data_IF_312560313491
#
_entry.id   IF_312560313491
#
_cell.length_a   1.000
_cell.length_b   1.000
_cell.length_c   1.000
_cell.angle_alpha   90.00
_cell.angle_beta   90.00
_cell.angle_gamma   90.00
#
_symmetry.space_group_name_H-M   'P 1'
#
loop_
_entity.id
_entity.type
_entity.pdbx_description
1 polymer ?
#
# COMPACT_ATOMS: atom_id res chain seq x y z
N UNK A 1 -1.71 -4.26 -27.79
CA UNK A 1 -0.48 -4.57 -27.16
C UNK A 1 0.43 -5.48 -28.39
N UNK A 2 -0.70 -6.21 -29.30
CA UNK A 2 0.01 -7.02 -30.43
C UNK A 2 0.64 -6.04 -31.43
N UNK A 3 -0.37 -5.20 -31.61
CA UNK A 3 0.59 -3.57 -32.75
C UNK A 3 1.75 -2.86 -31.98
N UNK A 4 2.05 -2.45 -30.32
CA UNK A 4 3.28 -2.23 -30.02
C UNK A 4 4.65 -3.45 -30.32
N UNK A 5 4.18 -4.82 -30.16
CA UNK A 5 4.94 -5.75 -30.03
C UNK A 5 5.77 -5.91 -31.90
N UNK A 6 4.97 -5.84 -32.28
CA UNK A 6 4.57 -5.54 -34.13
C UNK A 6 5.76 -4.54 -34.55
N UNK A 7 5.63 -3.54 -33.70
CA UNK A 7 6.25 -2.32 -34.15
C UNK A 7 7.47 -2.25 -33.73
N UNK A 8 7.61 -2.57 -32.26
CA UNK A 8 9.35 -2.93 -31.62
C UNK A 8 9.82 -3.66 -32.21
N UNK A 9 9.35 -5.44 -32.99
CA UNK A 9 9.87 -6.09 -33.19
C UNK A 9 10.67 -5.34 -34.63
N UNK A 10 9.88 -4.83 -35.15
CA UNK A 10 10.18 -4.63 -36.95
C UNK A 10 11.07 -3.36 -36.52
N UNK A 11 11.08 -2.19 -35.71
CA UNK A 11 12.09 -1.30 -35.31
C UNK A 11 13.48 -1.84 -34.88
N UNK A 12 13.35 -2.73 -34.06
CA UNK A 12 14.43 -3.44 -33.58
C UNK A 12 15.40 -4.36 -34.48
N UNK A 13 14.70 -4.74 -35.52
CA UNK A 13 15.38 -5.40 -36.65
C UNK A 13 16.27 -4.41 -37.85
N UNK A 14 15.05 -3.58 -37.98
CA UNK A 14 16.14 -2.44 -38.60
C UNK A 14 17.44 -1.59 -37.70
N UNK A 15 17.10 -1.21 -36.70
CA UNK A 15 18.29 -1.11 -36.08
C UNK A 15 19.44 -2.13 -35.69
N UNK A 16 19.26 -2.94 -35.42
CA UNK A 16 20.22 -4.05 -35.52
C UNK A 16 20.89 -4.39 -36.39
N UNK A 17 20.17 -4.69 -37.93
CA UNK A 17 20.62 -4.46 -39.49
C UNK A 17 21.58 -2.89 -39.72
N UNK A 18 21.64 -2.00 -39.00
CA UNK A 18 22.70 -0.94 -39.20
C UNK A 18 23.72 -0.78 -37.98
N UNK A 19 23.74 -2.06 -36.85
CA UNK A 19 24.57 -1.67 -35.65
C UNK A 19 25.48 -3.06 -36.18
N UNK A 20 27.05 -3.03 -35.59
CA UNK A 20 27.88 -4.09 -35.86
C UNK A 20 28.15 -4.86 -34.53
N UNK A 21 27.00 -5.06 -33.51
CA UNK A 21 27.24 -5.36 -31.93
C UNK A 21 25.54 -5.54 -32.26
N UNK A 22 25.11 -6.65 -30.69
CA UNK A 22 23.70 -7.50 -30.85
C UNK A 22 23.22 -6.11 -29.34
N UNK A 23 21.95 -5.87 -29.27
CA UNK A 23 21.12 -5.25 -28.60
C UNK A 23 20.17 -5.91 -27.52
N UNK A 24 20.14 -5.39 -26.63
CA UNK A 24 19.04 -5.96 -25.84
C UNK A 24 18.13 -5.59 -26.13
N UNK A 25 16.92 -6.45 -26.27
CA UNK A 25 15.79 -5.93 -26.63
C UNK A 25 14.36 -6.49 -25.47
N UNK A 26 13.62 -5.39 -24.73
CA UNK A 26 13.13 -5.32 -23.86
C UNK A 26 11.91 -4.66 -24.26
N UNK A 27 10.49 -5.19 -23.57
CA UNK A 27 9.50 -4.47 -23.97
C UNK A 27 8.31 -4.40 -23.13
N UNK A 28 8.57 -5.27 -22.20
CA UNK A 28 7.40 -5.95 -21.24
C UNK A 28 7.72 -4.71 -19.45
N UNK A 29 6.73 -4.79 -18.94
CA UNK A 29 6.37 -4.27 -17.59
C UNK A 29 6.00 -5.11 -16.56
N UNK A 30 5.80 -5.39 -15.45
CA UNK A 30 5.09 -6.14 -14.65
C UNK A 30 3.79 -6.80 -15.22
N UNK A 31 2.80 -6.32 -15.61
CA UNK A 31 1.56 -6.43 -16.20
C UNK A 31 1.60 -7.62 -17.78
N UNK A 32 3.06 -6.57 -18.20
CA UNK A 32 3.62 -7.82 -19.77
C UNK A 32 3.89 -8.79 -19.05
N UNK A 33 4.99 -9.41 -18.32
CA UNK A 33 5.32 -10.10 -17.63
C UNK A 33 4.36 -11.57 -17.64
N UNK A 34 3.00 -11.10 -17.02
CA UNK A 34 2.55 -11.74 -16.37
C UNK A 34 1.41 -12.34 -17.76
N UNK A 35 1.40 -11.30 -18.53
CA UNK A 35 -0.08 -11.42 -19.38
C UNK A 35 1.00 -12.39 -21.08
N UNK A 36 2.31 -11.85 -21.19
CA UNK A 36 2.70 -12.37 -22.82
C UNK A 36 4.35 -12.79 -22.51
N UNK A 37 3.82 -14.05 -21.83
CA UNK A 37 5.28 -15.01 -21.33
C UNK A 37 6.11 -15.47 -22.42
N UNK A 38 5.46 -14.86 -23.42
CA UNK A 38 6.21 -15.71 -24.93
C UNK A 38 7.42 -14.24 -25.74
N UNK A 39 6.64 -13.35 -25.02
CA UNK A 39 7.26 -12.30 -25.41
C UNK A 39 8.34 -11.38 -24.95
N UNK A 40 9.02 -11.96 -23.86
CA UNK A 40 9.80 -11.38 -22.54
C UNK A 40 11.19 -11.12 -23.16
N UNK A 41 11.93 -11.63 -24.85
CA UNK A 41 13.01 -11.24 -25.13
C UNK A 41 13.66 -11.79 -24.36
N UNK A 42 14.86 -10.75 -24.31
CA UNK A 42 16.46 -10.63 -23.66
C UNK A 42 16.32 -10.12 -22.27
N UNK A 43 15.34 -8.91 -21.82
CA UNK A 43 15.01 -8.86 -20.60
C UNK A 43 13.62 -8.65 -20.27
N UNK A 44 13.45 -7.95 -19.16
CA UNK A 44 12.19 -7.18 -18.74
C UNK A 44 11.66 -6.40 -17.69
N UNK A 45 11.31 -5.29 -17.78
CA UNK A 45 11.34 -4.21 -16.49
C UNK A 45 10.15 -4.84 -15.57
N UNK A 46 10.79 -5.66 -14.16
CA UNK A 46 9.84 -6.08 -13.56
C UNK A 46 9.64 -4.34 -12.69
N UNK A 47 8.26 -4.06 -12.46
CA UNK A 47 8.52 -3.12 -11.26
C UNK A 47 7.15 -3.39 -10.27
N UNK A 48 5.75 -3.12 -10.01
CA UNK A 48 5.23 -3.08 -9.20
C UNK A 48 4.80 -5.05 -8.46
N UNK A 49 4.82 -5.77 -9.59
CA UNK A 49 5.67 -7.41 -9.42
C UNK A 49 6.54 -7.87 -8.18
N UNK A 50 7.52 -6.76 -8.24
CA UNK A 50 8.56 -6.75 -7.24
C UNK A 50 7.96 -6.28 -5.87
N UNK A 51 7.26 -5.93 -5.67
CA UNK A 51 6.37 -5.78 -4.19
C UNK A 51 5.45 -6.85 -4.31
N UNK A 52 5.76 -7.89 -4.48
CA UNK A 52 4.36 -8.85 -4.66
C UNK A 52 2.99 -8.39 -4.83
N UNK A 53 2.97 -7.77 -5.77
CA UNK A 53 1.27 -7.31 -6.03
C UNK A 53 1.49 -7.31 -8.08
N UNK A 54 0.54 -7.92 -8.00
CA UNK A 54 0.33 -8.26 -9.12
C UNK A 54 -0.70 -7.14 -10.40
N UNK A 55 0.05 -7.27 -11.05
CA UNK A 55 -0.71 -5.76 -12.03
C UNK A 55 -1.44 -6.65 -13.03
N UNK A 56 -2.25 -7.61 -13.10
CA UNK A 56 -2.83 -8.78 -13.94
C UNK A 56 -4.07 -9.48 -12.71
N UNK A 57 -3.76 -9.30 -11.40
CA UNK A 57 -4.75 -9.99 -10.63
C UNK A 57 -4.18 -11.36 -10.40
N UNK A 58 -3.21 -12.03 -10.66
CA UNK A 58 -2.40 -13.31 -10.58
C UNK A 58 -2.25 -13.33 -9.23
N UNK A 59 -3.33 -15.08 -8.71
CA UNK A 59 -2.72 -15.59 -7.36
C UNK A 59 -0.79 -16.28 -7.50
N UNK A 60 -0.07 -16.17 -6.51
CA UNK A 60 1.47 -16.64 -6.30
C UNK A 60 2.46 -15.56 -5.90
N UNK A 61 2.31 -14.42 -6.34
CA UNK A 61 3.29 -13.19 -5.80
C UNK A 61 2.87 -13.04 -3.89
N UNK A 62 4.20 -13.16 -3.97
CA UNK A 62 4.13 -13.06 -1.87
C UNK A 62 4.64 -11.65 -2.17
N UNK A 63 3.73 -10.84 -0.50
CA UNK A 63 4.16 -9.41 -0.13
C UNK A 63 5.52 -9.95 0.40
N UNK A 64 6.45 -8.83 -0.09
CA UNK A 64 7.72 -8.66 0.66
C UNK A 64 7.95 -7.96 1.13
N UNK A 65 6.88 -6.39 1.06
CA UNK A 65 7.25 -5.08 1.99
C UNK A 65 6.36 -5.33 3.09
N UNK A 66 6.51 -4.77 4.12
CA UNK A 66 6.22 -4.52 5.86
C UNK A 66 6.39 -3.16 6.30
N UNK A 67 5.44 -2.01 6.30
CA UNK A 67 5.32 -0.63 6.72
C UNK A 67 4.60 -1.07 8.28
N UNK A 68 5.85 -0.53 9.07
CA UNK A 68 5.74 -0.29 10.35
C UNK A 68 5.89 1.14 11.16
N UNK A 69 5.29 0.75 12.53
CA UNK A 69 5.57 2.19 13.66
C UNK A 69 4.97 1.63 14.66
N UNK A 70 4.76 2.41 15.69
CA UNK A 70 4.93 2.16 17.29
C UNK A 70 3.60 3.41 17.60
N UNK A 71 2.82 2.42 18.83
CA UNK A 71 2.04 3.47 19.43
C UNK A 71 3.17 4.17 20.48
N UNK A 72 2.55 6.10 20.10
CA UNK A 72 3.50 6.61 20.99
C UNK A 72 2.53 6.75 22.44
N UNK A 73 1.32 6.77 22.35
CA UNK A 73 0.77 7.22 23.73
C UNK A 73 -0.99 6.28 23.35
N UNK A 74 -1.59 6.35 24.31
CA UNK A 74 -2.52 5.79 24.10
C UNK A 74 -3.66 6.75 25.76
N UNK A 75 -5.27 7.25 25.10
CA UNK A 75 -5.77 7.88 25.74
C UNK A 75 -6.72 7.90 25.84
N UNK A 76 -7.56 7.63 27.37
CA UNK A 76 -8.68 7.34 27.38
C UNK A 76 -9.76 8.83 27.08
N UNK A 77 -10.41 8.41 26.10
CA UNK A 77 -11.91 9.40 25.95
C UNK A 77 -13.31 9.05 26.14
N UNK A 78 -13.85 9.74 26.95
CA UNK A 78 -14.77 9.69 27.63
C UNK A 78 -16.27 9.29 26.38
N UNK A 79 -17.19 9.06 26.63
CA UNK A 79 -18.20 9.29 25.45
C UNK A 79 -18.66 10.15 25.47
N UNK A 80 -18.80 10.59 23.93
CA UNK A 80 -19.54 12.18 23.74
C UNK A 80 -18.14 12.88 22.96
N UNK A 81 -17.12 12.72 23.39
CA UNK A 81 -15.97 13.44 22.93
C UNK A 81 -15.43 13.18 21.81
N UNK A 82 -14.71 14.26 21.36
CA UNK A 82 -14.37 14.63 19.70
C UNK A 82 -13.15 14.62 19.72
N UNK A 83 -12.39 13.67 18.90
CA UNK A 83 -11.28 13.50 18.18
C UNK A 83 -10.99 13.99 16.91
N UNK A 84 -9.09 14.53 17.00
CA UNK A 84 -8.90 15.11 16.04
C UNK A 84 -9.04 16.76 15.63
N UNK A 85 -9.07 17.19 14.45
CA UNK A 85 -8.96 18.57 14.09
C UNK A 85 -10.44 18.34 13.30
N UNK A 86 -11.30 19.26 13.43
CA UNK A 86 -12.77 19.83 13.21
C UNK A 86 -13.39 18.95 13.86
N UNK A 87 -13.22 18.44 14.59
CA UNK A 87 -13.90 17.74 15.69
C UNK A 87 -15.29 16.39 14.43
N UNK A 88 -14.82 16.40 13.82
CA UNK A 88 -15.50 15.38 12.71
C UNK A 88 -15.87 14.05 13.13
N UNK A 89 -14.84 13.58 14.39
CA UNK A 89 -15.44 12.25 14.67
C UNK A 89 -15.52 12.46 16.53
N UNK A 90 -16.70 11.38 16.50
CA UNK A 90 -16.92 11.27 18.22
C UNK A 90 -17.34 10.22 18.63
N UNK A 91 -16.18 9.66 20.27
CA UNK A 91 -16.56 7.90 20.28
C UNK A 91 -18.05 8.49 21.06
N UNK A 92 -18.52 6.73 20.50
CA UNK A 92 -19.63 6.28 21.00
C UNK A 92 -19.93 5.59 22.56
N UNK A 93 -18.68 5.34 23.12
CA UNK A 93 -18.68 5.03 24.38
C UNK A 93 -17.54 5.26 25.02
N UNK A 94 -17.07 4.84 26.04
CA UNK A 94 -15.55 5.04 26.86
C UNK A 94 -14.55 4.49 26.01
N UNK A 95 -13.77 4.94 25.14
CA UNK A 95 -12.77 4.32 24.42
C UNK A 95 -11.13 4.50 24.49
N UNK A 96 -10.23 3.57 23.81
CA UNK A 96 -8.53 3.76 24.45
C UNK A 96 -8.68 4.42 22.93
N UNK A 97 -7.48 5.31 23.16
CA UNK A 97 -7.62 6.04 21.07
C UNK A 97 -5.91 6.34 21.80
N UNK A 98 -5.29 5.26 20.86
CA UNK A 98 -3.61 5.39 19.93
C UNK A 98 -3.73 6.10 19.46
N UNK A 99 -2.43 6.85 19.73
CA UNK A 99 -1.24 8.05 18.55
C UNK A 99 -0.45 7.04 18.18
N UNK A 100 0.05 7.53 16.47
CA UNK A 100 0.82 6.75 16.12
C UNK A 100 1.81 8.00 15.07
N UNK A 101 3.30 7.58 15.09
CA UNK A 101 3.61 8.73 14.34
C UNK A 101 3.91 8.91 12.85
N UNK A 102 2.30 8.51 12.40
CA UNK A 102 2.41 8.52 10.82
C UNK A 102 1.49 9.33 10.10
N UNK A 103 1.55 10.19 9.55
CA UNK A 103 0.26 11.31 8.88
C UNK A 103 0.63 11.38 7.23
N UNK A 104 0.03 12.56 6.62
CA UNK A 104 0.14 12.20 5.00
C UNK A 104 1.15 12.79 4.76
N UNK A 105 1.84 13.42 5.80
CA UNK A 105 3.51 13.65 5.00
C UNK A 105 4.50 12.89 4.66
N UNK A 106 4.19 11.13 5.53
CA UNK A 106 4.94 10.04 5.20
C UNK A 106 4.33 9.29 3.96
N UNK A 107 2.81 9.87 3.20
CA UNK A 107 2.35 8.90 2.29
C UNK A 107 0.94 8.22 2.87
N UNK A 108 0.80 7.92 4.05
CA UNK A 108 -0.58 7.75 4.22
C UNK A 108 -1.65 8.82 3.77
N UNK A 109 -2.79 8.43 3.45
CA UNK A 109 -3.86 9.39 2.19
C UNK A 109 -4.62 9.53 3.47
N UNK A 110 -5.18 10.44 3.17
CA UNK A 110 -6.43 10.92 4.18
C UNK A 110 -8.15 10.52 3.74
N UNK A 111 -7.62 9.89 2.85
CA UNK A 111 -9.08 9.13 2.32
C UNK A 111 -9.30 7.99 3.49
N UNK A 112 -8.12 7.77 4.37
CA UNK A 112 -8.50 6.90 5.65
C UNK A 112 -8.53 6.78 6.94
N UNK A 113 -8.59 8.42 7.04
CA UNK A 113 -9.64 9.13 8.10
C UNK A 113 -10.83 8.76 8.28
N UNK A 114 -11.05 8.78 9.72
CA UNK A 114 -12.66 8.65 9.98
C UNK A 114 -13.44 7.19 9.81
N UNK A 115 -12.66 6.54 9.65
CA UNK A 115 -12.69 4.53 9.55
C UNK A 115 -12.61 3.97 8.13
N UNK A 116 -11.83 4.83 7.65
CA UNK A 116 -11.80 4.84 6.14
C UNK A 116 -11.03 3.53 5.76
N UNK A 117 -9.64 3.97 6.53
CA UNK A 117 -8.72 2.71 6.94
C UNK A 117 -8.30 2.10 8.03
N UNK A 118 -7.96 0.88 8.15
CA UNK A 118 -7.37 0.32 9.50
C UNK A 118 -5.70 0.27 9.32
N UNK A 119 -5.11 0.07 10.72
CA UNK A 119 -4.37 -0.56 10.84
C UNK A 119 -4.19 -2.30 11.66
N UNK A 120 -2.70 -2.51 12.01
CA UNK A 120 -2.76 -4.00 12.22
C UNK A 120 -2.15 -3.99 13.80
N UNK A 121 -2.79 -4.23 14.94
CA UNK A 121 -2.32 -3.66 16.02
C UNK A 121 -2.19 -5.65 16.63
N UNK A 122 -1.48 -5.82 17.49
CA UNK A 122 -0.82 -7.57 18.42
C UNK A 122 -2.10 -8.58 17.23
N UNK A 123 -2.05 -8.32 15.88
CA UNK A 123 -3.57 -9.56 15.23
C UNK A 123 -4.21 -8.79 15.19
N UNK A 124 -5.12 -7.25 15.52
CA UNK A 124 -6.54 -7.22 15.51
C UNK A 124 -6.34 -5.94 14.51
N UNK A 125 -7.00 -5.89 13.85
CA UNK A 125 -7.62 -4.88 12.81
C UNK A 125 -7.92 -3.31 14.08
N UNK A 126 -7.67 -2.76 13.79
CA UNK A 126 -7.77 -1.53 14.55
C UNK A 126 -8.02 -0.31 13.36
N UNK A 127 -9.33 0.46 13.46
CA UNK A 127 -9.73 1.68 12.42
C UNK A 127 -8.89 2.96 12.84
N UNK A 128 -8.57 4.00 11.41
CA UNK A 128 -8.12 4.81 11.76
C UNK A 128 -9.39 5.67 12.67
N UNK A 129 -9.56 6.37 13.57
CA UNK A 129 -10.75 7.44 13.94
C UNK A 129 -10.42 8.95 13.69
N UNK A 130 -10.83 9.72 13.63
CA UNK A 130 -10.81 11.23 13.27
C UNK A 130 -9.85 11.49 12.19
N UNK A 131 -9.30 12.74 11.56
CA UNK A 131 -8.58 13.10 10.30
C UNK A 131 -7.28 13.04 10.54
N UNK A 132 -6.72 12.33 9.68
CA UNK A 132 -5.33 12.07 9.31
C UNK A 132 -4.51 13.50 9.64
N UNK A 133 -3.69 13.52 10.32
CA UNK A 133 -2.86 15.00 10.72
C UNK A 133 -1.72 14.92 9.64
N UNK A 134 -0.16 15.67 9.73
CA UNK A 134 0.62 15.59 9.04
C UNK A 134 1.45 14.84 9.24
N UNK A 135 1.60 14.55 10.50
CA UNK A 135 2.83 13.60 10.95
C UNK A 135 2.54 12.29 12.11
N UNK A 136 0.94 12.51 12.42
CA UNK A 136 0.29 11.71 13.25
C UNK A 136 -0.76 10.84 12.63
N UNK A 137 -1.27 10.20 12.94
CA UNK A 137 -2.69 9.70 13.61
C UNK A 137 -3.63 9.02 14.40
N UNK A 138 -4.81 8.68 14.80
CA UNK A 138 -5.17 8.13 15.76
C UNK A 138 -5.83 6.87 15.20
N UNK A 139 -5.73 6.18 16.35
CA UNK A 139 -6.30 4.25 15.76
C UNK A 139 -7.38 4.30 17.23
N UNK A 140 -8.45 3.44 17.22
CA UNK A 140 -9.34 3.48 18.25
C UNK A 140 -8.94 1.90 18.86
N UNK A 141 -8.46 1.69 19.47
CA UNK A 141 -8.06 0.56 20.12
C UNK A 141 -8.74 -0.35 21.14
N UNK A 142 -9.83 0.35 21.22
CA UNK A 142 -10.90 0.27 22.96
C UNK A 142 -10.76 -1.06 22.90
N UNK A 143 -11.15 -2.04 21.77
CA UNK A 143 -11.12 -4.36 21.84
C UNK A 143 -10.20 -4.80 21.78
N UNK A 144 -8.86 -4.10 22.30
CA UNK A 144 -7.40 -4.67 21.87
C UNK A 144 -6.42 -4.64 23.75
N UNK A 145 -5.55 -5.65 23.42
CA UNK A 145 -4.68 -5.39 24.36
C UNK A 145 -3.50 -4.48 24.17
N UNK A 146 -3.47 -3.31 23.62
CA UNK A 146 -2.52 -2.66 22.83
C UNK A 146 -1.89 -1.81 24.26
N UNK A 147 -0.58 -2.09 23.80
CA UNK A 147 0.14 -1.05 25.21
C UNK A 147 0.69 0.13 24.08
N UNK A 148 1.41 1.45 24.79
CA UNK A 148 2.29 2.19 24.53
C UNK A 148 3.70 1.56 24.35
N UNK A 149 4.14 1.24 22.96
CA UNK A 149 4.93 1.04 22.13
C UNK A 149 5.30 0.31 21.51
N UNK A 150 4.04 -0.79 21.67
CA UNK A 150 3.60 -1.87 20.77
C UNK A 150 3.67 -1.60 19.12
N UNK A 151 3.91 -2.70 18.36
CA UNK A 151 4.23 -2.41 16.96
C UNK A 151 2.68 -2.00 16.38
N UNK A 152 2.93 -1.25 15.51
CA UNK A 152 1.41 -1.05 14.70
C UNK A 152 1.63 -1.48 12.66
N UNK A 153 1.83 -2.19 12.73
CA UNK A 153 1.49 -2.53 10.97
C UNK A 153 0.50 -1.98 10.40
N UNK A 154 0.89 -0.84 9.46
CA UNK A 154 0.20 0.24 8.51
C UNK A 154 -0.05 -0.52 7.48
N UNK A 155 0.66 -1.61 6.43
CA UNK A 155 0.61 -2.71 5.78
C UNK A 155 1.64 -3.66 5.65
N UNK A 156 0.98 -4.88 5.50
CA UNK A 156 2.08 -6.37 5.69
C UNK A 156 1.10 -7.76 5.17
N UNK A 157 1.75 -8.95 5.85
CA UNK A 157 1.10 -10.01 5.26
C UNK A 157 -0.55 -9.99 5.96
N UNK A 158 -0.60 -9.45 7.10
CA UNK A 158 -2.30 -9.67 7.82
C UNK A 158 -2.75 -8.27 7.00
N UNK A 159 -2.40 -7.44 6.18
CA UNK A 159 -3.35 -5.85 5.80
C UNK A 159 -2.74 -6.09 4.99
N UNK A 160 -2.42 -6.69 3.14
CA UNK A 160 -1.95 -6.42 2.03
C UNK A 160 -1.92 -4.90 1.72
N UNK A 161 -0.99 -4.35 0.86
CA UNK A 161 -1.45 -2.85 0.39
C UNK A 161 -2.07 -3.32 -0.66
N UNK A 162 -2.51 -4.23 -1.08
CA UNK A 162 -3.70 -4.05 -2.43
C UNK A 162 -5.12 -3.95 -1.79
N UNK A 163 -5.33 -4.13 -0.44
CA UNK A 163 -6.81 -3.53 0.49
C UNK A 163 -6.31 -2.38 0.25
N UNK A 164 -5.46 -1.80 0.57
CA UNK A 164 -5.63 0.15 0.69
C UNK A 164 -5.79 0.84 -0.29
N UNK A 165 -4.71 -0.19 -1.61
CA UNK A 165 -5.31 0.50 -2.96
C UNK A 165 -6.46 0.18 -3.31
N UNK A 166 -7.42 -0.82 -2.96
CA UNK A 166 -8.99 -1.16 -3.53
C UNK A 166 -9.62 0.18 -2.69
N UNK A 167 -9.68 0.63 -1.37
CA UNK A 167 -10.42 1.33 -0.64
C UNK A 167 -9.83 2.61 -1.35
N UNK A 168 -8.78 3.34 -1.85
CA UNK A 168 -8.32 4.12 -2.37
C UNK A 168 -8.80 4.03 -3.91
N UNK A 169 -9.58 3.25 -4.62
CA UNK A 169 -9.52 2.75 -5.71
C UNK A 169 -8.77 3.47 -7.10
N UNK A 170 -7.30 2.69 -6.61
CA UNK A 170 -5.92 3.36 -7.40
C UNK A 170 -5.45 1.91 -7.76
#
# INVERSE_FOLDING_TARGET
TKKQLDTFTRAAAELEAGLEYKVIKHILNSAGIERFTDYQMDMVRLGIGLYGVSASGQKGLRNISTLKTTILQIQNVPAGDSIGYSRMSYVKRDSHIAIIPIGYADGLDRHFSNGGGEVVINGHRCPIIGNICMDACMIDVTDTDAHEGDTVIIFGEELPVSELSDKLKT
#
